data_IF_362026085049
#
_entry.id   IF_362026085049
#
_cell.length_a   1.000
_cell.length_b   1.000
_cell.length_c   1.000
_cell.angle_alpha   90.00
_cell.angle_beta   90.00
_cell.angle_gamma   90.00
#
_symmetry.space_group_name_H-M   'P 1'
#
loop_
_entity.id
_entity.type
_entity.pdbx_description
1 polymer ?
#
# COMPACT_ATOMS: atom_id res chain seq x y z
N UNK A 1 -10.97 -8.50 -3.06
CA UNK A 1 -10.09 -8.04 -1.99
C UNK A 1 -10.50 -6.35 -1.79
N UNK A 2 -11.28 -5.60 -0.49
CA UNK A 2 -11.45 -4.50 -0.42
C UNK A 2 -10.18 -3.93 0.60
N UNK A 3 -10.15 -2.60 0.28
CA UNK A 3 -8.98 -1.34 0.32
C UNK A 3 -9.04 -0.20 0.73
N UNK A 4 -8.33 0.11 1.85
CA UNK A 4 -8.84 1.47 2.20
C UNK A 4 -9.05 2.46 1.88
N UNK A 5 -7.61 2.86 0.86
CA UNK A 5 -7.73 3.75 -0.07
C UNK A 5 -7.17 3.85 -1.26
N UNK A 6 -6.77 4.63 -1.87
CA UNK A 6 -5.81 4.78 -3.35
C UNK A 6 -4.71 3.99 -3.10
N UNK A 7 -3.78 4.88 -2.69
CA UNK A 7 -2.72 4.72 -2.12
C UNK A 7 -2.33 3.00 -1.81
N UNK A 8 -3.12 2.70 -0.96
CA UNK A 8 -2.89 1.42 -1.13
C UNK A 8 -3.38 0.82 -1.61
N UNK A 9 -4.43 0.79 -2.72
CA UNK A 9 -4.91 -0.11 -3.45
C UNK A 9 -3.58 -0.33 -4.48
N UNK A 10 -2.80 0.86 -4.87
CA UNK A 10 -1.96 0.98 -5.84
C UNK A 10 -0.58 0.20 -5.20
N UNK A 11 -0.67 0.40 -3.76
CA UNK A 11 0.41 -0.65 -3.03
C UNK A 11 0.34 -2.25 -3.40
N UNK A 12 -1.35 -2.39 -3.05
CA UNK A 12 -1.32 -3.98 -2.84
C UNK A 12 -0.93 -4.20 -4.71
N UNK A 13 -1.35 -3.61 -5.29
CA UNK A 13 -1.58 -3.70 -7.16
C UNK A 13 -0.31 -4.15 -7.16
N UNK A 14 0.70 -3.28 -7.01
CA UNK A 14 2.12 -2.95 -7.40
C UNK A 14 3.01 -4.09 -6.72
N UNK A 15 3.14 -4.72 -5.44
CA UNK A 15 3.32 -6.16 -4.73
C UNK A 15 3.00 -7.07 -5.81
N UNK A 16 1.60 -7.41 -5.96
CA UNK A 16 1.20 -8.36 -6.24
C UNK A 16 1.99 -8.64 -7.78
N UNK A 17 2.06 -7.75 -8.56
CA UNK A 17 2.71 -7.46 -10.08
C UNK A 17 4.06 -8.07 -10.11
N UNK A 18 4.82 -7.47 -9.25
CA UNK A 18 6.12 -8.04 -8.74
C UNK A 18 6.24 -9.46 -7.92
N UNK A 19 5.83 -9.77 -7.19
CA UNK A 19 5.65 -11.24 -6.80
C UNK A 19 4.99 -12.47 -7.39
N UNK A 20 3.88 -12.15 -8.18
CA UNK A 20 3.01 -12.93 -8.70
C UNK A 20 2.15 -12.57 -9.64
N UNK A 21 2.63 -11.65 -11.02
CA UNK A 21 1.69 -11.25 -11.73
C UNK A 21 0.62 -12.46 -12.08
N UNK A 22 0.25 -13.63 -12.25
CA UNK A 22 -1.03 -14.22 -11.96
C UNK A 22 -2.01 -14.04 -11.34
N UNK A 23 -1.55 -14.23 -9.72
CA UNK A 23 -2.38 -13.95 -8.95
C UNK A 23 -3.27 -12.45 -9.03
N UNK A 24 -1.96 -11.56 -9.17
CA UNK A 24 -2.34 -9.99 -9.25
C UNK A 24 -3.51 -9.89 -10.21
N UNK A 25 -3.72 -10.75 -11.46
CA UNK A 25 -4.85 -10.83 -12.83
C UNK A 25 -6.03 -11.28 -12.07
N UNK A 26 -6.33 -12.42 -11.36
CA UNK A 26 -7.23 -13.00 -10.44
C UNK A 26 -7.85 -12.35 -9.16
N UNK A 27 -6.86 -11.20 -8.65
CA UNK A 27 -7.43 -10.78 -7.86
C UNK A 27 -8.37 -9.13 -7.78
N UNK A 28 -9.67 -9.17 -8.10
CA UNK A 28 -10.07 -7.99 -7.81
C UNK A 28 -9.78 -7.09 -6.75
N UNK A 29 -9.10 -5.90 -6.54
CA UNK A 29 -9.18 -4.86 -5.41
C UNK A 29 -9.53 -3.81 -5.95
N UNK A 30 -11.13 -3.85 -4.23
CA UNK A 30 -11.94 -2.51 -4.43
C UNK A 30 -11.70 -1.62 -3.40
N UNK A 31 -11.48 -0.37 -3.83
CA UNK A 31 -11.53 0.91 -2.56
C UNK A 31 -12.45 1.24 -1.85
N UNK A 32 -12.35 1.05 -0.58
CA UNK A 32 -13.33 1.75 0.09
C UNK A 32 -12.76 2.97 0.92
N UNK A 33 -13.23 3.56 1.77
CA UNK A 33 -13.23 4.55 2.78
C UNK A 33 -12.31 4.34 3.52
N UNK A 34 -11.44 3.90 4.03
CA UNK A 34 -10.87 3.47 5.05
C UNK A 34 -11.08 2.34 5.81
N UNK A 35 -10.24 1.56 6.89
CA UNK A 35 -10.71 0.86 7.80
C UNK A 35 -11.90 0.56 7.93
N UNK A 36 -12.60 1.25 8.18
CA UNK A 36 -14.24 0.94 9.18
C UNK A 36 -15.01 0.64 8.30
N UNK A 37 -14.82 0.86 7.26
CA UNK A 37 -15.56 0.58 5.48
C UNK A 37 -15.13 -1.06 5.00
N UNK A 38 -13.67 -1.06 5.36
CA UNK A 38 -13.47 -2.07 4.63
C UNK A 38 -13.88 -3.70 5.22
N UNK A 39 -13.59 -3.45 6.73
CA UNK A 39 -14.27 -4.61 8.06
C UNK A 39 -15.59 -4.76 7.82
N UNK A 40 -16.36 -3.32 7.48
CA UNK A 40 -18.09 -3.25 7.53
C UNK A 40 -18.60 -4.12 6.03
N UNK A 41 -16.89 -4.04 5.18
CA UNK A 41 -17.71 -4.52 3.89
C UNK A 41 -17.39 -6.16 3.90
N UNK A 42 -15.96 -6.64 5.00
CA UNK A 42 -16.09 -7.71 4.66
C UNK A 42 -16.35 -8.66 5.70
N UNK A 43 -17.06 -7.99 6.82
CA UNK A 43 -17.64 -9.14 8.19
C UNK A 43 -18.71 -10.13 7.82
N UNK A 44 -19.84 -9.49 6.68
CA UNK A 44 -21.02 -10.19 6.21
C UNK A 44 -20.85 -10.88 5.34
N UNK A 45 -19.44 -11.06 4.73
CA UNK A 45 -18.79 -12.20 3.19
C UNK A 45 -18.15 -12.99 4.13
N UNK A 46 -17.44 -13.04 5.24
CA UNK A 46 -17.28 -14.43 6.26
C UNK A 46 -17.63 -16.00 6.11
N UNK A 47 -18.95 -15.54 5.93
CA UNK A 47 -19.81 -16.68 6.39
C UNK A 47 -20.18 -16.97 4.47
N UNK A 48 -19.76 -16.62 3.65
CA UNK A 48 -20.24 -16.69 2.28
C UNK A 48 -19.42 -17.94 1.79
N UNK A 49 -20.05 -19.34 1.85
CA UNK A 49 -19.64 -20.60 0.91
C UNK A 49 -19.31 -20.24 -0.17
N UNK A 50 -18.26 -20.37 -0.96
CA UNK A 50 -18.25 -20.46 -2.39
C UNK A 50 -16.68 -20.45 -3.11
N UNK A 51 -16.59 -20.55 -4.68
CA UNK A 51 -14.74 -20.64 -5.14
C UNK A 51 -14.79 -18.84 -5.44
N UNK A 52 -15.75 -17.88 -4.46
CA UNK A 52 -15.12 -16.16 -4.47
C UNK A 52 -14.65 -16.05 -2.84
N UNK A 53 -13.34 -15.99 -2.90
CA UNK A 53 -13.05 -15.35 -1.41
C UNK A 53 -12.48 -13.85 -1.05
N UNK A 54 -13.04 -13.42 -0.36
CA UNK A 54 -13.28 -11.89 0.12
C UNK A 54 -12.02 -12.08 1.39
N UNK A 55 -11.61 -10.91 0.95
CA UNK A 55 -10.36 -10.61 2.03
C UNK A 55 -9.97 -8.65 1.93
N UNK A 56 -9.25 -8.30 3.21
CA UNK A 56 -9.27 -6.93 3.87
C UNK A 56 -8.05 -6.81 3.78
N UNK A 57 -7.49 -6.20 3.01
CA UNK A 57 -5.88 -5.40 2.66
C UNK A 57 -6.27 -3.99 3.94
N UNK A 58 -5.60 -4.01 4.57
CA UNK A 58 -5.20 -2.88 5.72
C UNK A 58 -3.92 -2.32 5.85
N UNK A 59 -3.59 -1.07 6.33
CA UNK A 59 -2.97 -0.36 6.31
C UNK A 59 -1.87 -0.76 7.84
N UNK A 60 -0.81 -0.58 7.55
CA UNK A 60 0.30 -1.71 8.41
C UNK A 60 0.38 -0.91 9.85
N UNK A 61 -0.71 -0.01 10.17
CA UNK A 61 -0.66 0.57 11.31
C UNK A 61 -1.76 0.43 12.40
N UNK A 62 -2.85 -0.44 11.39
CA UNK A 62 -4.55 -0.41 11.95
C UNK A 62 -4.39 -2.03 12.48
N UNK A 63 -2.53 -2.35 12.30
CA UNK A 63 -2.76 -4.37 12.34
C UNK A 63 -3.95 -4.60 13.59
N UNK A 64 -2.96 -3.39 14.73
CA UNK A 64 -3.81 -3.83 16.31
C UNK A 64 -5.32 -3.46 16.36
N UNK A 65 -6.00 -2.37 15.53
CA UNK A 65 -7.14 -2.50 15.31
C UNK A 65 -8.30 -3.44 14.76
N UNK A 66 -7.69 -4.42 13.73
CA UNK A 66 -8.11 -4.98 12.76
C UNK A 66 -9.16 -5.91 13.79
N UNK A 67 -10.40 -6.28 14.47
CA UNK A 67 -11.34 -7.35 15.00
C UNK A 67 -10.59 -9.01 14.64
N UNK A 68 -10.17 -9.37 15.98
CA UNK A 68 -9.42 -10.96 15.81
C UNK A 68 -10.28 -11.58 14.89
N UNK A 69 -11.85 -12.11 15.09
CA UNK A 69 -12.34 -12.57 13.58
C UNK A 69 -12.00 -12.41 12.47
N UNK A 70 -11.60 -11.00 11.92
CA UNK A 70 -11.15 -10.49 10.48
C UNK A 70 -9.86 -11.11 10.14
N UNK A 71 -9.30 -11.29 11.22
CA UNK A 71 -7.67 -11.72 10.98
C UNK A 71 -7.51 -12.69 10.08
N UNK A 72 -7.81 -14.10 9.82
CA UNK A 72 -7.70 -14.80 9.07
C UNK A 72 -8.32 -14.20 7.73
N UNK A 73 -8.70 -13.68 7.73
CA UNK A 73 -9.29 -12.86 6.38
C UNK A 73 -8.70 -11.67 6.10
N UNK A 74 -7.64 -11.37 6.34
CA UNK A 74 -6.74 -9.94 6.39
C UNK A 74 -5.50 -10.27 5.88
N UNK A 75 -4.76 -8.98 5.40
CA UNK A 75 -3.56 -8.91 5.20
C UNK A 75 -2.94 -7.20 5.11
N UNK A 76 -2.02 -6.97 5.56
CA UNK A 76 -1.38 -5.71 6.09
C UNK A 76 -0.35 -4.91 4.84
N UNK A 77 -0.84 -3.94 4.51
CA UNK A 77 0.55 -3.42 3.68
C UNK A 77 2.09 -3.33 4.79
N UNK A 78 2.83 -2.85 3.64
CA UNK A 78 4.35 -3.17 4.41
C UNK A 78 4.42 -1.90 5.29
N UNK A 79 5.35 -2.41 6.61
CA UNK A 79 5.81 -1.43 7.62
C UNK A 79 4.67 -1.19 9.01
N UNK A 80 4.26 -0.13 9.18
CA UNK A 80 3.85 0.07 10.51
C UNK A 80 3.35 1.88 10.30
N UNK A 81 3.56 2.23 9.18
CA UNK A 81 3.51 3.77 8.64
C UNK A 81 2.22 3.53 7.33
N UNK A 82 1.51 4.60 7.07
CA UNK A 82 1.20 4.94 6.06
C UNK A 82 2.19 4.79 4.43
N UNK A 83 1.55 4.53 3.82
CA UNK A 83 2.72 4.21 2.62
C UNK A 83 3.37 5.47 1.86
N UNK A 84 2.74 6.60 2.02
CA UNK A 84 3.29 8.34 1.56
C UNK A 84 3.80 8.53 2.83
N UNK A 85 3.77 7.53 4.15
CA UNK A 85 4.80 7.85 4.73
C UNK A 85 6.43 7.59 4.59
N UNK A 86 6.26 6.49 4.79
CA UNK A 86 7.36 5.71 4.11
C UNK A 86 7.83 6.06 2.87
N UNK A 87 7.23 6.70 1.80
CA UNK A 87 7.56 7.35 0.65
C UNK A 87 8.58 8.64 1.22
N UNK A 88 7.32 9.56 1.84
CA UNK A 88 8.48 10.84 2.34
C UNK A 88 9.87 10.55 3.02
N UNK A 89 9.82 9.23 4.04
CA UNK A 89 10.93 8.98 4.75
C UNK A 89 12.37 8.62 3.43
N UNK A 90 12.03 7.72 2.54
CA UNK A 90 13.25 7.62 1.40
C UNK A 90 13.10 8.78 0.62
N UNK A 91 12.30 9.81 0.66
CA UNK A 91 12.64 11.31 -0.21
C UNK A 91 14.07 11.80 0.32
N UNK A 92 13.52 11.66 1.70
CA UNK A 92 14.80 12.49 2.79
C UNK A 92 15.85 11.65 2.92
N UNK A 93 16.32 10.01 2.35
CA UNK A 93 17.18 9.68 2.02
C UNK A 93 17.85 10.12 0.89
N UNK A 94 19.41 10.68 1.38
CA UNK A 94 20.28 11.05 0.87
C UNK A 94 20.57 10.09 -1.03
N UNK A 95 20.59 8.54 -0.43
CA UNK A 95 20.97 7.54 -1.88
C UNK A 95 19.26 7.34 -2.31
N UNK A 96 18.14 7.96 -2.30
CA UNK A 96 17.11 7.74 -3.12
C UNK A 96 16.94 7.71 -4.16
N UNK A 97 16.82 6.32 -4.27
CA UNK A 97 17.06 5.90 -5.98
C UNK A 97 16.30 6.94 -7.19
N UNK A 98 14.79 7.73 -6.67
CA UNK A 98 14.22 8.17 -7.59
C UNK A 98 15.14 9.38 -7.96
N UNK A 99 15.92 10.53 -7.02
CA UNK A 99 16.79 11.80 -7.62
C UNK A 99 17.24 11.60 -8.31
N UNK A 100 17.68 10.36 -9.04
CA UNK A 100 18.65 10.62 -10.32
C UNK A 100 17.92 10.84 -11.50
N UNK A 101 16.63 10.56 -11.56
CA UNK A 101 15.78 10.79 -12.46
C UNK A 101 14.63 11.78 -12.15
N UNK A 102 14.48 12.73 -10.89
CA UNK A 102 14.07 13.28 -10.10
C UNK A 102 15.11 14.35 -9.30
N UNK A 103 15.94 15.15 -9.86
CA UNK A 103 17.24 15.86 -9.18
C UNK A 103 16.37 16.90 -8.26
N UNK A 104 14.96 17.65 -8.30
CA UNK A 104 14.42 18.50 -7.48
C UNK A 104 13.32 17.49 -6.82
N UNK A 105 13.44 16.53 -6.48
CA UNK A 105 12.30 15.72 -5.42
C UNK A 105 12.75 16.06 -4.14
N UNK A 106 13.67 15.92 -3.75
CA UNK A 106 14.64 16.76 -2.49
C UNK A 106 13.82 18.47 -2.37
N UNK A 107 14.70 19.20 -3.19
CA UNK A 107 14.03 20.38 -2.66
C UNK A 107 12.33 20.70 -2.42
N UNK A 108 11.88 19.93 -3.17
CA UNK A 108 10.38 19.97 -3.58
C UNK A 108 9.72 19.28 -2.41
N UNK A 109 10.32 18.41 -1.48
CA UNK A 109 9.82 17.67 -0.43
C UNK A 109 10.35 18.67 0.60
N UNK A 110 10.94 19.36 0.53
CA UNK A 110 11.72 20.20 1.48
C UNK A 110 10.83 21.14 1.75
N UNK A 111 10.62 21.77 1.04
CA UNK A 111 9.56 23.24 0.75
C UNK A 111 8.40 22.89 1.40
N UNK A 112 7.96 21.71 1.24
CA UNK A 112 6.63 20.94 2.41
C UNK A 112 6.74 20.14 3.26
N UNK A 113 7.91 20.67 4.17
CA UNK A 113 7.64 20.35 5.65
C UNK A 113 6.97 20.89 6.07
N UNK A 114 6.28 20.11 7.44
CA UNK A 114 5.21 20.43 8.15
C UNK A 114 4.03 20.28 7.59
N UNK A 115 3.76 20.27 6.20
CA UNK A 115 2.60 19.28 5.51
C UNK A 115 2.37 18.01 6.40
N UNK A 116 0.86 17.49 6.23
CA UNK A 116 0.33 16.62 6.54
C UNK A 116 0.71 15.25 5.17
N UNK A 117 0.90 13.86 5.23
CA UNK A 117 1.54 12.85 4.38
C UNK A 117 0.29 13.30 3.19
N UNK A 118 -0.71 12.89 3.43
CA UNK A 118 -1.41 13.55 2.07
C UNK A 118 -1.42 14.50 1.37
N UNK A 119 -1.38 16.02 2.38
CA UNK A 119 -0.91 16.70 1.66
C UNK A 119 0.53 17.16 0.73
N UNK A 120 1.53 16.70 1.16
CA UNK A 120 2.73 16.10 1.02
C UNK A 120 2.65 15.49 -0.02
N UNK A 121 1.81 14.32 -0.15
CA UNK A 121 1.94 13.64 -1.46
C UNK A 121 1.40 14.28 -3.02
N UNK A 122 0.35 14.46 -2.73
CA UNK A 122 -0.22 15.36 -3.44
C UNK A 122 0.32 16.46 -4.31
N UNK A 123 1.24 17.45 -3.26
CA UNK A 123 1.78 18.71 -3.30
C UNK A 123 3.26 18.14 -4.24
N UNK A 124 3.99 17.19 -3.70
CA UNK A 124 4.94 16.67 -4.62
C UNK A 124 4.55 16.41 -6.04
N UNK A 125 3.78 15.93 -6.30
CA UNK A 125 3.37 15.20 -7.62
C UNK A 125 3.15 16.50 -8.40
N UNK A 126 2.38 17.60 -8.15
CA UNK A 126 2.13 18.54 -8.57
C UNK A 126 3.04 19.62 -8.49
N UNK A 127 4.43 19.31 -7.86
CA UNK A 127 5.70 19.74 -8.00
C UNK A 127 6.92 19.22 -8.96
N UNK A 128 6.65 18.18 -9.27
CA UNK A 128 7.25 17.05 -10.47
C UNK A 128 6.23 17.32 -11.50
N UNK A 129 5.47 17.73 -11.81
CA UNK A 129 4.59 18.08 -13.35
C UNK A 129 3.96 16.49 -13.89
N UNK A 130 3.84 15.21 -12.27
CA UNK A 130 3.76 14.25 -12.34
C UNK A 130 2.06 13.84 -11.97
N UNK A 131 1.50 12.88 -12.70
CA UNK A 131 0.06 13.20 -12.03
C UNK A 131 0.48 11.95 -10.61
N UNK A 132 -0.85 11.50 -9.65
CA UNK A 132 -0.22 10.73 -8.64
C UNK A 132 0.17 9.68 -8.77
N UNK A 133 -0.79 8.49 -9.59
CA UNK A 133 -0.12 7.19 -9.99
C UNK A 133 0.87 7.29 -10.56
N UNK A 134 1.60 8.37 -10.98
CA UNK A 134 3.29 8.57 -11.83
C UNK A 134 3.61 8.84 -11.07
N UNK A 135 3.81 9.60 -9.85
CA UNK A 135 4.52 9.91 -8.90
C UNK A 135 4.42 8.53 -7.49
N UNK A 136 3.62 7.76 -7.82
CA UNK A 136 3.37 6.50 -7.09
C UNK A 136 3.98 5.70 -7.53
N UNK A 137 4.21 5.03 -8.75
CA UNK A 137 5.11 4.02 -9.13
C UNK A 137 6.78 4.58 -9.16
N UNK A 138 7.10 5.81 -9.48
CA UNK A 138 8.16 6.31 -8.74
C UNK A 138 8.73 6.28 -7.74
N UNK A 139 8.20 6.17 -6.82
CA UNK A 139 8.37 6.06 -4.98
C UNK A 139 8.62 4.79 -5.16
N UNK A 140 7.16 4.30 -5.25
CA UNK A 140 7.07 2.73 -4.90
C UNK A 140 8.66 1.73 -5.52
N UNK A 141 8.81 2.15 -6.75
CA UNK A 141 9.56 1.53 -7.20
C UNK A 141 11.29 2.15 -6.63
N UNK A 142 11.54 3.05 -6.22
CA UNK A 142 12.49 3.88 -5.13
C UNK A 142 13.11 2.91 -3.80
N UNK A 143 11.53 2.74 -3.00
CA UNK A 143 11.00 2.84 -2.31
C UNK A 143 11.48 1.15 -1.75
N UNK A 144 10.72 0.22 -2.63
CA UNK A 144 11.02 -0.81 -2.94
C UNK A 144 12.50 -1.72 -2.74
N UNK A 145 13.48 -0.86 -3.44
CA UNK A 145 14.62 -1.19 -3.80
C UNK A 145 15.88 -0.78 -2.66
N UNK A 146 14.90 -0.29 -1.86
CA UNK A 146 15.56 0.10 -0.62
C UNK A 146 15.67 -1.32 0.29
N UNK A 147 17.22 -1.21 1.42
CA UNK A 147 16.87 -2.52 2.39
C UNK A 147 15.72 -2.90 2.77
N UNK A 148 15.44 -3.92 3.11
CA UNK A 148 14.54 -4.47 3.69
C UNK A 148 13.41 -4.44 3.09
N UNK A 149 12.72 -3.53 2.30
CA UNK A 149 11.64 -3.35 1.76
C UNK A 149 10.63 -4.31 0.89
N UNK A 150 11.59 -5.48 0.17
CA UNK A 150 11.08 -6.49 -0.42
C UNK A 150 10.91 -7.79 0.25
N UNK A 151 12.09 -7.92 1.57
CA UNK A 151 11.26 -8.69 2.39
C UNK A 151 9.50 -8.25 2.85
N UNK A 152 9.38 -6.76 3.32
CA UNK A 152 8.08 -6.73 3.75
C UNK A 152 6.73 -6.55 3.00
N UNK A 153 7.18 -7.03 1.24
CA UNK A 153 6.26 -6.66 0.55
C UNK A 153 6.18 -8.15 0.28
N UNK A 154 7.40 -9.26 0.58
CA UNK A 154 6.79 -10.76 0.47
C UNK A 154 6.09 -11.16 2.15
N UNK A 155 6.49 -10.23 3.19
CA UNK A 155 5.58 -10.78 4.21
C UNK A 155 4.10 -10.76 4.14
N UNK A 156 3.92 -8.82 3.39
CA UNK A 156 2.67 -8.61 2.87
C UNK A 156 1.89 -10.06 1.65
N UNK A 157 2.49 -10.45 0.59
CA UNK A 157 2.38 -11.36 -0.13
C UNK A 157 2.03 -12.99 0.60
N UNK A 158 2.77 -13.30 1.92
CA UNK A 158 2.54 -14.39 2.47
C UNK A 158 1.54 -14.14 3.34
N UNK A 159 1.02 -13.17 4.11
CA UNK A 159 -0.45 -12.33 4.63
C UNK A 159 -1.78 -12.89 3.49
N UNK A 160 -1.39 -12.16 2.30
CA UNK A 160 -2.31 -12.87 1.31
C UNK A 160 -2.49 -13.93 0.58
N UNK A 161 -1.48 -14.82 0.74
CA UNK A 161 -1.75 -15.95 0.41
C UNK A 161 -2.55 -17.00 1.88
N UNK A 162 -2.06 -16.67 3.06
CA UNK A 162 -2.64 -17.32 3.78
C UNK A 162 -4.02 -16.78 3.82
N UNK A 163 -4.61 -15.15 4.01
CA UNK A 163 -6.43 -14.99 3.52
C UNK A 163 -6.80 -15.77 2.09
N UNK A 164 -6.23 -16.24 1.29
CA UNK A 164 -6.70 -16.95 0.06
C UNK A 164 -7.06 -18.53 0.64
N UNK A 165 -6.17 -19.13 1.65
CA UNK A 165 -6.72 -20.34 2.08
C UNK A 165 -8.10 -20.29 2.87
N UNK A 166 -8.81 -21.98 2.36
CA UNK A 166 -10.27 -22.07 2.98
C UNK A 166 -9.58 -22.03 4.47
N UNK A 167 -10.96 -21.42 5.24
CA UNK A 167 -11.05 -21.61 6.40
C UNK A 167 -11.86 -23.26 6.81
#
# INVERSE_FOLDING_TARGET
MFVEDSIGRLTCRAILEHLDPLLSRQIHIEQKNGDGDVIGSLRPLMSVEGPILFIGMFDGDVRSSVPKELLPHSAFLPGDLPMERAFRAIVSDPDCPARKDYPNLETISAALEGKDHHDWYEETAKGLGLSRDQLFFVLFEAWFKMPGNAEACSTTYDEVLKALQPA
#
